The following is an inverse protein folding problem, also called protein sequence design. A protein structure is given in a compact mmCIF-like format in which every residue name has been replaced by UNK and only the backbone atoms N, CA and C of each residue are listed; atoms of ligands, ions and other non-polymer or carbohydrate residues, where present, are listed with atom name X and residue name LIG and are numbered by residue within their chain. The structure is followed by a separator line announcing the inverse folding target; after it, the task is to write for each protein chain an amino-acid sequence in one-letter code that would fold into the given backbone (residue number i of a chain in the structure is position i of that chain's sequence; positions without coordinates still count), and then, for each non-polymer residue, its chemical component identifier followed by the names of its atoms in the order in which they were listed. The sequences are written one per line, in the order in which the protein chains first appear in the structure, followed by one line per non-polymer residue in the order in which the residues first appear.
data_IF_104110292230
#
_entry.id   IF_104110292230
#
_cell.length_a   1.000
_cell.length_b   1.000
_cell.length_c   1.000
_cell.angle_alpha   90.00
_cell.angle_beta   90.00
_cell.angle_gamma   90.00
#
_symmetry.space_group_name_H-M   'P 1'
#
loop_
_entity.id
_entity.type
_entity.pdbx_description
1 polymer ?
#
# COMPACT_ATOMS: atom_id res chain seq x y z
N UNK A 1 -7.03 6.05 8.52
CA UNK A 1 -6.80 4.89 8.11
C UNK A 1 -7.62 4.25 6.83
N UNK A 2 -9.31 4.80 7.07
CA UNK A 2 -10.57 4.36 6.03
C UNK A 2 -10.73 4.76 5.02
N UNK A 3 -10.34 5.72 4.51
CA UNK A 3 -9.70 7.28 4.08
C UNK A 3 -8.59 6.42 2.91
N UNK A 4 -7.56 6.25 3.75
CA UNK A 4 -6.64 5.56 3.10
C UNK A 4 -6.79 4.09 2.35
N UNK A 5 -7.70 3.69 2.99
CA UNK A 5 -7.84 2.45 2.14
C UNK A 5 -8.76 2.65 1.29
N UNK A 6 -9.58 3.06 1.28
CA UNK A 6 -10.53 3.97 0.14
C UNK A 6 -9.55 4.40 -1.24
N UNK A 7 -8.90 4.86 -0.92
CA UNK A 7 -7.81 5.96 -1.98
C UNK A 7 -7.03 4.84 -2.53
N UNK A 8 -6.48 3.81 -1.96
CA UNK A 8 -5.26 3.20 -2.36
C UNK A 8 -3.51 3.71 -1.71
N UNK A 9 -3.91 4.64 -0.61
CA UNK A 9 -2.86 5.58 -0.50
C UNK A 9 -1.96 4.36 0.89
N UNK A 10 -0.80 4.33 0.53
CA UNK A 10 -0.16 3.42 1.56
C UNK A 10 0.45 4.07 2.65
N UNK A 11 -0.01 3.99 3.78
CA UNK A 11 0.04 4.18 5.06
C UNK A 11 0.49 3.60 6.24
N UNK A 12 1.24 3.33 6.45
CA UNK A 12 1.89 2.67 7.91
C UNK A 12 1.47 3.02 9.33
N UNK A 13 1.00 2.69 9.98
CA UNK A 13 0.50 2.90 11.36
C UNK A 13 1.25 2.19 12.15
N UNK A 14 1.95 2.35 13.67
CA UNK A 14 2.59 1.81 14.26
C UNK A 14 2.00 2.73 16.03
N UNK A 15 1.39 1.34 16.67
CA UNK A 15 0.59 1.76 17.88
C UNK A 15 1.62 1.28 18.64
N UNK A 16 1.16 1.51 20.11
CA UNK A 16 2.10 0.98 21.07
C UNK A 16 0.53 0.07 21.40
N UNK A 17 1.23 -0.89 22.09
CA UNK A 17 -0.57 -1.92 23.23
C UNK A 17 0.30 -1.76 24.61
N UNK A 18 -0.91 -2.37 25.37
CA UNK A 18 -0.64 -3.42 26.98
C UNK A 18 -0.54 -4.36 26.52
N UNK A 19 1.01 -4.80 27.23
CA UNK A 19 1.25 -6.08 27.48
C UNK A 19 0.10 -7.00 27.67
N UNK A 20 0.09 -8.42 27.00
CA UNK A 20 -0.85 -9.16 27.56
C UNK A 20 -0.62 -9.28 28.95
N UNK A 21 -0.28 -9.03 29.92
CA UNK A 21 -0.83 -9.66 31.26
C UNK A 21 -1.27 -8.44 31.97
N UNK A 22 -1.10 -7.53 31.16
CA UNK A 22 -1.88 -5.85 31.79
C UNK A 22 -3.76 -5.92 30.73
N UNK A 23 -3.52 -6.67 29.76
CA UNK A 23 -4.91 -6.37 29.01
C UNK A 23 -6.28 -6.60 29.41
N UNK A 24 -6.31 -6.96 30.64
CA UNK A 24 -7.84 -7.23 31.27
C UNK A 24 -7.99 -5.91 32.13
N UNK A 25 -7.19 -5.17 32.83
CA UNK A 25 -7.04 -4.29 34.04
C UNK A 25 -7.34 -2.80 33.97
N UNK A 26 -8.14 -2.37 32.62
CA UNK A 26 -8.66 -1.11 32.09
C UNK A 26 -7.72 0.07 32.41
N UNK A 27 -6.43 -0.13 32.18
CA UNK A 27 -5.71 0.66 31.83
C UNK A 27 -6.11 1.98 31.23
N UNK A 28 -5.53 2.93 31.39
CA UNK A 28 -5.49 3.90 30.45
C UNK A 28 -5.07 4.04 29.06
N UNK A 29 -6.13 4.09 27.60
CA UNK A 29 -5.81 3.77 26.64
C UNK A 29 -5.98 2.58 26.21
N UNK A 30 -6.58 1.44 27.09
CA UNK A 30 -6.29 0.08 26.57
C UNK A 30 -7.45 -0.48 25.96
N UNK A 31 -7.74 -0.45 24.86
CA UNK A 31 -8.58 -1.06 23.68
C UNK A 31 -8.99 -2.71 24.39
N UNK A 32 -10.48 -3.02 24.09
CA UNK A 32 -10.53 -4.10 23.64
C UNK A 32 -10.01 -5.31 22.98
N UNK A 33 -10.27 -4.75 21.70
CA UNK A 33 -9.36 -5.66 20.94
C UNK A 33 -8.67 -3.76 19.95
N UNK A 34 -7.49 -4.23 20.09
CA UNK A 34 -6.74 -2.77 19.44
C UNK A 34 -6.44 -3.37 17.53
N UNK A 35 -5.93 -4.71 17.77
CA UNK A 35 -5.60 -5.27 16.46
C UNK A 35 -6.81 -5.45 15.39
N UNK A 36 -8.45 -5.93 15.92
CA UNK A 36 -9.09 -6.22 15.58
C UNK A 36 -9.74 -4.89 14.92
N UNK A 37 -10.06 -3.30 15.74
CA UNK A 37 -9.82 -2.35 15.57
C UNK A 37 -9.11 -2.01 14.25
N UNK A 38 -7.95 -1.97 14.25
CA UNK A 38 -7.01 -1.56 13.56
C UNK A 38 -7.31 -2.14 11.83
N UNK A 39 -7.54 -3.49 12.14
CA UNK A 39 -8.16 -4.85 11.00
C UNK A 39 -9.33 -4.17 10.17
N UNK A 40 -10.08 -3.61 11.00
CA UNK A 40 -11.23 -3.08 9.96
C UNK A 40 -11.34 -2.21 8.94
N UNK A 41 -10.09 -1.72 9.27
CA UNK A 41 -9.39 -0.08 8.36
C UNK A 41 -8.40 -0.48 7.63
N UNK A 42 -7.46 -1.59 7.71
CA UNK A 42 -6.52 -1.62 7.22
C UNK A 42 -6.42 -3.31 6.40
N UNK A 43 -4.98 -3.11 5.44
CA UNK A 43 -5.29 -4.39 5.23
C UNK A 43 -4.88 -5.57 5.57
N UNK A 44 -4.39 -5.24 6.75
CA UNK A 44 -3.88 -6.13 7.83
C UNK A 44 -3.26 -5.14 9.28
N UNK A 45 -3.99 -6.01 10.27
CA UNK A 45 -3.09 -5.11 11.55
C UNK A 45 -2.42 -6.10 12.19
N UNK A 46 -1.60 -6.09 12.63
CA UNK A 46 -0.69 -7.08 13.33
C UNK A 46 0.10 -6.55 14.90
N UNK A 47 0.34 -7.71 15.76
CA UNK A 47 0.75 -7.07 17.21
C UNK A 47 2.72 -8.25 16.95
N UNK A 48 3.37 -7.13 17.18
CA UNK A 48 4.96 -6.99 17.18
C UNK A 48 5.12 -7.74 18.42
N UNK A 49 5.52 -8.68 18.59
CA UNK A 49 5.52 -9.17 20.05
C UNK A 49 6.91 -9.05 20.87
N UNK A 50 7.93 -9.16 19.60
CA UNK A 50 9.41 -8.77 19.62
C UNK A 50 10.05 -7.61 18.80
N UNK A 51 11.03 -7.39 19.18
CA UNK A 51 11.45 -6.57 18.12
C UNK A 51 11.58 -7.10 17.12
N UNK A 52 12.20 -8.23 16.88
CA UNK A 52 12.61 -8.80 15.77
C UNK A 52 11.24 -9.52 14.54
N UNK A 53 9.73 -9.11 15.62
CA UNK A 53 8.53 -9.56 15.09
C UNK A 53 8.44 -8.49 13.81
N UNK A 54 9.03 -7.30 14.99
CA UNK A 54 8.66 -5.71 14.45
C UNK A 54 9.28 -5.30 13.09
N UNK A 55 10.59 -5.78 13.09
CA UNK A 55 11.27 -5.71 11.87
C UNK A 55 11.14 -6.39 10.83
N UNK A 56 10.52 -7.77 10.65
CA UNK A 56 9.88 -8.89 10.16
C UNK A 56 8.27 -8.19 9.22
N UNK A 57 7.62 -7.35 10.37
CA UNK A 57 6.76 -6.38 9.65
C UNK A 57 6.41 -5.92 9.03
N UNK A 58 7.52 -4.63 9.69
CA UNK A 58 8.04 -3.70 9.04
C UNK A 58 8.91 -3.65 7.34
N UNK A 59 9.16 -4.64 7.18
CA UNK A 59 9.83 -5.20 5.85
C UNK A 59 8.72 -5.66 4.72
N UNK A 60 7.86 -6.40 5.37
CA UNK A 60 6.51 -6.77 5.00
C UNK A 60 5.84 -5.50 4.12
N UNK A 61 5.65 -4.59 4.99
CA UNK A 61 4.74 -3.49 5.10
C UNK A 61 5.53 -3.06 3.92
N UNK A 62 6.68 -2.71 3.70
CA UNK A 62 7.43 -2.01 2.70
C UNK A 62 7.25 -2.92 1.21
N UNK A 63 8.00 -4.11 1.38
CA UNK A 63 7.81 -5.24 0.30
C UNK A 63 6.36 -4.98 -0.16
N UNK A 64 5.21 -4.96 0.57
CA UNK A 64 3.91 -5.02 -0.32
C UNK A 64 3.25 -3.46 -0.71
N UNK A 65 3.85 -2.56 -0.62
CA UNK A 65 3.76 -1.63 -0.52
C UNK A 65 4.38 -1.24 -2.57
N UNK A 66 5.58 -1.67 -2.43
CA UNK A 66 6.32 -1.69 -3.62
C UNK A 66 5.55 -2.84 -4.83
N UNK A 67 4.73 -3.95 -4.12
CA UNK A 67 4.70 -4.92 -5.06
C UNK A 67 3.11 -5.30 -5.14
N UNK A 68 2.24 -4.68 -4.11
CA UNK A 68 1.18 -5.12 -4.24
C UNK A 68 0.08 -3.78 -4.30
N UNK A 69 -1.10 -3.48 -4.42
CA UNK A 69 -2.34 -2.52 -4.53
C UNK A 69 -1.98 -1.80 -3.19
N UNK A 70 -1.28 -0.40 -3.07
CA UNK A 70 -1.14 -0.13 -2.01
C UNK A 70 -2.36 0.24 -0.92
N UNK A 71 -2.45 -0.12 0.35
CA UNK A 71 -3.41 -0.63 1.35
C UNK A 71 -2.91 0.26 2.53
N UNK A 72 -3.54 0.89 3.22
CA UNK A 72 -3.07 0.76 5.06
C UNK A 72 -2.79 -0.30 5.54
N UNK A 73 -1.29 -0.16 6.77
CA UNK A 73 -1.05 -1.18 7.85
C UNK A 73 -0.96 -0.58 9.11
N UNK A 74 -1.33 -1.77 9.67
CA UNK A 74 -0.83 -1.26 11.38
C UNK A 74 -0.26 -2.45 11.85
N UNK A 75 0.81 -1.92 12.66
CA UNK A 75 1.38 -2.47 13.87
C UNK A 75 1.56 -2.03 14.90
N UNK A 76 0.83 -3.06 15.86
CA UNK A 76 0.73 -2.34 17.17
C UNK A 76 2.47 -3.37 17.93
N UNK A 77 2.98 -2.42 19.10
CA UNK A 77 3.46 -3.00 19.61
C UNK A 77 3.95 -2.97 21.15
N UNK A 78 4.10 -3.75 21.58
CA UNK A 78 3.67 -4.03 23.52
C UNK A 78 4.57 -2.99 24.18
N UNK A 79 4.29 -2.64 24.90
CA UNK A 79 4.94 -1.55 25.93
C UNK A 79 6.68 -1.82 26.43
N UNK A 80 5.91 -3.71 26.60
CA UNK A 80 7.31 -4.23 27.25
C UNK A 80 9.05 -4.24 26.25
N UNK A 81 8.04 -4.47 24.62
CA UNK A 81 9.05 -4.44 23.44
C UNK A 81 9.48 -3.08 23.11
N UNK A 82 8.89 -2.21 23.60
CA UNK A 82 9.09 -1.00 22.99
C UNK A 82 10.14 -0.37 23.91
N UNK A 83 10.01 -0.81 25.38
CA UNK A 83 10.99 -0.22 26.32
C UNK A 83 12.05 -1.43 26.46
N UNK A 84 12.25 -2.58 25.74
CA UNK A 84 13.01 -3.18 25.71
C UNK A 84 14.34 -2.64 24.61
N UNK A 85 15.56 -4.42 25.18
CA UNK A 85 17.03 -3.82 24.02
C UNK A 85 16.18 -5.00 22.68
N UNK A 86 16.93 -3.60 21.90
CA UNK A 86 16.35 -4.15 20.23
C UNK A 86 17.80 -4.61 19.55
N UNK A 87 18.08 -6.00 19.00
CA UNK A 87 19.10 -6.37 17.94
C UNK A 87 18.96 -5.10 16.93
N UNK A 88 20.26 -5.29 16.30
CA UNK A 88 20.62 -4.33 15.15
C UNK A 88 19.64 -4.51 14.16
N UNK A 89 19.32 -3.69 13.58
CA UNK A 89 17.79 -3.82 12.63
C UNK A 89 18.94 -4.79 11.11
N UNK A 90 18.50 -6.09 10.56
CA UNK A 90 19.07 -6.33 9.73
C UNK A 90 19.29 -5.45 8.41
N UNK A 91 20.28 -5.34 7.69
CA UNK A 91 20.05 -5.02 6.41
C UNK A 91 18.79 -5.67 5.75
N UNK A 92 18.27 -4.15 4.98
CA UNK A 92 17.19 -4.69 3.99
C UNK A 92 17.60 -5.39 3.01
N UNK A 93 17.48 -6.53 2.90
CA UNK A 93 17.54 -6.86 1.29
C UNK A 93 16.38 -5.98 0.34
N UNK A 94 16.97 -5.69 -0.25
CA UNK A 94 16.06 -4.44 -1.13
C UNK A 94 15.46 -5.58 -1.92
N UNK A 95 13.79 -5.91 -1.69
CA UNK A 95 12.82 -6.53 -2.24
C UNK A 95 13.11 -5.92 -3.80
N UNK A 96 13.57 -6.88 -4.31
CA UNK A 96 13.81 -5.82 -6.48
C UNK A 96 12.40 -6.02 -6.29
N UNK A 97 11.74 -4.72 -6.90
CA UNK A 97 10.43 -4.96 -7.29
C UNK A 97 10.74 -5.24 -8.55
N UNK A 98 10.28 -6.66 -8.79
CA UNK A 98 10.40 -7.02 -9.96
C UNK A 98 8.78 -6.82 -10.49
N UNK A 99 9.10 -5.61 -11.61
CA UNK A 99 7.71 -4.70 -11.85
C UNK A 99 7.19 -5.77 -12.40
N UNK A 100 5.73 -6.04 -12.56
CA UNK A 100 4.87 -7.01 -12.87
C UNK A 100 5.94 -7.45 -14.50
N UNK A 101 6.26 -8.42 -14.98
CA UNK A 101 6.82 -8.66 -16.07
C UNK A 101 5.68 -8.54 -17.38
N UNK A 102 5.78 -7.56 -18.19
CA UNK A 102 4.95 -7.59 -19.29
C UNK A 102 4.90 -8.74 -20.55
N UNK A 103 4.60 -10.16 -19.42
CA UNK A 103 4.46 -11.16 -19.69
C UNK A 103 3.16 -11.61 -20.42
N UNK A 104 1.96 -10.96 -19.95
CA UNK A 104 0.79 -10.57 -20.68
C UNK A 104 0.45 -11.12 -22.11
N UNK A 105 -0.04 -11.61 -22.60
CA UNK A 105 -0.45 -11.57 -23.98
C UNK A 105 -1.56 -10.23 -24.22
N UNK A 106 -0.86 -9.23 -24.87
CA UNK A 106 -1.47 -7.52 -25.02
C UNK A 106 -2.33 -7.81 -26.09
N UNK A 107 -2.23 -8.83 -27.10
CA UNK A 107 -2.64 -8.94 -27.77
C UNK A 107 -4.40 -8.53 -28.40
N UNK A 108 -5.17 -8.92 -27.36
CA UNK A 108 -6.53 -9.13 -27.84
C UNK A 108 -6.50 -7.65 -26.82
N UNK A 109 -5.76 -6.62 -26.22
CA UNK A 109 -5.86 -5.38 -25.72
C UNK A 109 -5.66 -4.40 -27.02
N UNK A 110 -4.72 -4.66 -27.86
CA UNK A 110 -3.91 -3.90 -28.77
C UNK A 110 -5.31 -3.97 -30.01
N UNK A 111 -5.79 -5.49 -30.32
CA UNK A 111 -6.85 -5.57 -31.15
C UNK A 111 -7.97 -4.72 -30.18
N UNK A 112 -8.50 -4.82 -29.36
CA UNK A 112 -9.63 -4.07 -29.14
C UNK A 112 -9.34 -2.27 -29.56
N UNK A 113 -8.03 -2.03 -29.27
CA UNK A 113 -7.67 -0.40 -29.63
C UNK A 113 -7.65 -0.42 -30.89
N UNK A 114 -7.51 -0.92 -31.50
CA UNK A 114 -7.64 -0.73 -33.17
C UNK A 114 -8.49 -1.41 -33.81
N UNK A 115 -9.36 -1.63 -33.46
CA UNK A 115 -10.88 -1.91 -33.99
C UNK A 115 -11.91 -0.64 -33.26
N UNK A 116 -11.62 -0.04 -32.14
CA UNK A 116 -12.30 0.69 -31.72
C UNK A 116 -12.61 2.25 -32.10
N UNK A 117 -14.09 2.78 -32.73
CA UNK A 117 -14.12 3.42 -33.78
C UNK A 117 -14.20 4.89 -32.50
N UNK A 118 -14.14 5.23 -31.23
CA UNK A 118 -14.06 6.19 -30.40
C UNK A 118 -13.92 5.31 -28.83
N UNK A 119 -12.22 5.32 -29.28
CA UNK A 119 -11.47 4.84 -27.88
C UNK A 119 -11.77 6.29 -26.74
N UNK A 120 -11.94 5.92 -25.04
CA UNK A 120 -11.87 6.58 -24.24
C UNK A 120 -10.29 5.67 -23.64
N UNK A 121 -9.51 6.62 -22.95
CA UNK A 121 -8.71 6.15 -22.07
C UNK A 121 -8.94 6.63 -20.51
N UNK A 122 -9.04 6.02 -19.82
CA UNK A 122 -9.07 6.56 -18.35
C UNK A 122 -8.11 6.07 -17.34
N UNK A 123 -7.61 7.58 -16.90
CA UNK A 123 -6.62 7.12 -16.00
C UNK A 123 -6.59 7.27 -14.52
N UNK A 124 -6.35 6.31 -13.57
CA UNK A 124 -6.50 6.52 -12.83
C UNK A 124 -5.06 6.75 -11.89
N UNK A 125 -5.13 6.85 -10.59
CA UNK A 125 -3.35 6.82 -9.48
C UNK A 125 -3.10 5.41 -9.70
N UNK A 126 -3.52 4.53 -10.12
CA UNK A 126 -2.60 3.53 -10.82
C UNK A 126 -1.04 4.01 -12.16
N UNK A 127 -1.98 4.63 -12.41
CA UNK A 127 -1.27 5.14 -14.03
C UNK A 127 0.04 6.18 -13.73
N UNK A 128 0.33 6.29 -12.11
CA UNK A 128 0.90 7.35 -11.57
C UNK A 128 3.06 7.30 -12.17
N UNK A 129 3.54 7.41 -12.43
CA UNK A 129 4.74 7.55 -12.99
C UNK A 129 4.91 6.40 -14.21
N UNK A 130 3.76 6.52 -14.99
CA UNK A 130 4.02 5.90 -16.16
C UNK A 130 4.42 7.11 -17.51
N UNK A 131 5.23 6.13 -18.29
CA UNK A 131 5.81 7.11 -18.99
C UNK A 131 4.59 7.10 -20.47
N UNK A 132 3.30 8.18 -20.03
CA UNK A 132 2.23 8.17 -20.81
C UNK A 132 2.16 9.04 -22.13
N UNK A 133 3.48 10.36 -21.94
CA UNK A 133 3.33 11.45 -23.15
C UNK A 133 3.82 11.14 -24.13
N UNK A 134 4.43 10.45 -24.53
CA UNK A 134 4.92 10.18 -26.14
C UNK A 134 3.89 9.29 -26.50
N UNK A 135 3.11 8.43 -26.13
CA UNK A 135 2.16 7.38 -26.36
C UNK A 135 0.73 8.09 -26.40
N UNK A 136 1.03 9.35 -25.63
CA UNK A 136 -0.43 9.90 -25.62
C UNK A 136 -0.53 10.78 -26.88
N UNK A 137 0.38 11.92 -27.36
CA UNK A 137 0.67 12.56 -28.28
C UNK A 137 1.18 11.71 -29.96
N UNK A 138 1.15 10.77 -29.59
CA UNK A 138 0.94 9.61 -30.98
C UNK A 138 -0.49 9.20 -31.32
N UNK A 139 -1.06 9.18 -30.27
CA UNK A 139 -2.64 8.25 -30.04
C UNK A 139 -3.68 9.42 -29.94
N UNK A 140 -4.33 9.39 -31.34
CA UNK A 140 -5.41 10.25 -31.40
C UNK A 140 -7.01 9.64 -30.54
N UNK A 141 -6.65 8.98 -29.38
CA UNK A 141 -7.53 8.94 -28.33
C UNK A 141 -8.18 10.01 -27.04
N UNK A 142 -9.20 10.13 -27.02
CA UNK A 142 -10.15 10.77 -26.01
C UNK A 142 -9.28 10.14 -24.43
N UNK A 143 -8.75 11.26 -24.03
CA UNK A 143 -8.00 11.08 -22.49
C UNK A 143 -9.10 12.19 -21.57
N UNK A 144 -9.34 10.99 -20.11
CA UNK A 144 -9.85 11.73 -18.95
C UNK A 144 -8.88 11.02 -17.80
N UNK A 145 -9.00 11.69 -16.70
CA UNK A 145 -8.15 11.10 -15.71
C UNK A 145 -9.06 11.36 -14.22
N UNK A 146 -9.26 10.23 -12.94
CA UNK A 146 -9.72 10.28 -12.15
C UNK A 146 -8.81 11.14 -11.56
N UNK A 147 -9.97 11.49 -9.66
CA UNK A 147 -9.12 12.58 -9.32
C UNK A 147 -8.08 11.86 -8.90
N UNK A 148 -8.44 10.87 -8.78
CA UNK A 148 -6.37 10.33 -7.98
C UNK A 148 -5.62 9.75 -9.54
N UNK A 149 -6.01 10.24 -9.99
CA UNK A 149 -5.56 10.32 -11.85
C UNK A 149 -4.84 11.69 -12.06
N UNK A 150 -5.14 12.94 -11.64
CA UNK A 150 -5.25 13.73 -11.76
C UNK A 150 -3.52 14.54 -11.75
N UNK A 151 -3.22 14.77 -13.20
CA UNK A 151 -1.45 15.62 -12.68
C UNK A 151 -1.02 14.05 -13.95
N UNK A 152 -1.08 13.60 -14.25
CA UNK A 152 -0.71 12.41 -15.00
C UNK A 152 -0.39 12.65 -16.12
N UNK A 153 -1.28 13.39 -16.89
CA UNK A 153 -1.41 13.84 -17.82
C UNK A 153 -1.58 15.20 -18.01
N UNK A 154 -0.64 16.18 -18.02
CA UNK A 154 -0.31 17.63 -18.10
C UNK A 154 -1.33 18.31 -19.45
N UNK A 155 -1.94 18.98 -18.65
CA UNK A 155 -3.01 19.54 -19.81
C UNK A 155 -1.99 20.87 -20.54
N UNK A 156 -2.15 20.80 -21.90
CA UNK A 156 -0.97 21.84 -22.93
C UNK A 156 -2.19 22.75 -22.91
#
# INVERSE_FOLDING_TARGET
LGQAYSDSVPVLTISSCLDEVAARRGQLHQMLDQEGAGASVCEWSQTAWTPEAAYGLLDRAFAEFETKRKRPKHIQVPISALEGRAPEYPERHKVSSSKPSVGQNLAPVISMLETATKPLLILGGGAAGAELSSFLSECNIAVMSTFAGRGIVLAD
#
